data_IF_913480861124
#
_entry.id   IF_913480861124
#
_cell.length_a   1.000
_cell.length_b   1.000
_cell.length_c   1.000
_cell.angle_alpha   90.00
_cell.angle_beta   90.00
_cell.angle_gamma   90.00
#
_symmetry.space_group_name_H-M   'P 1'
#
loop_
_entity.id
_entity.type
_entity.pdbx_description
1 polymer ?
#
# COMPACT_ATOMS: atom_id res chain seq x y z
N UNK A 1 7.52 24.87 -3.90
CA UNK A 1 6.45 24.74 -5.03
C UNK A 1 5.15 23.89 -4.27
N UNK A 2 4.25 24.11 -3.68
CA UNK A 2 2.93 23.43 -3.34
C UNK A 2 2.31 23.04 -4.17
N UNK A 3 1.97 21.82 -4.70
CA UNK A 3 1.15 21.15 -5.68
C UNK A 3 0.13 20.06 -6.04
N UNK A 4 0.22 19.28 -4.18
CA UNK A 4 -0.80 18.25 -4.43
C UNK A 4 -1.65 18.40 -2.98
N UNK A 5 -1.88 19.38 -2.50
CA UNK A 5 -2.84 20.10 -1.52
C UNK A 5 -4.25 20.43 -2.19
N UNK A 6 -4.19 20.82 -3.35
CA UNK A 6 -5.27 21.98 -3.57
C UNK A 6 -6.23 21.52 -5.00
N UNK A 7 -5.93 19.72 -5.31
CA UNK A 7 -6.92 19.31 -6.33
C UNK A 7 -8.03 18.10 -5.23
N UNK A 8 -8.57 18.73 -4.47
CA UNK A 8 -9.96 18.36 -4.09
C UNK A 8 -11.08 19.78 -4.25
N UNK A 9 -11.96 20.13 -4.03
CA UNK A 9 -13.48 19.19 -4.88
C UNK A 9 -14.19 20.40 -6.00
N UNK A 10 -13.99 19.95 -7.32
CA UNK A 10 -15.12 20.52 -7.89
C UNK A 10 -15.25 19.48 -9.24
N UNK A 11 -16.58 19.09 -9.08
CA UNK A 11 -16.83 17.86 -9.97
C UNK A 11 -15.52 17.48 -11.56
N UNK A 12 -15.78 16.30 -11.51
CA UNK A 12 -14.92 15.67 -12.66
C UNK A 12 -13.41 14.71 -12.47
N UNK A 13 -13.35 13.17 -12.32
CA UNK A 13 -12.32 12.63 -12.52
C UNK A 13 -11.30 12.82 -11.14
N UNK A 14 -11.28 11.56 -9.99
CA UNK A 14 -10.08 11.55 -9.33
C UNK A 14 -8.62 11.43 -10.48
N UNK A 15 -7.83 12.00 -10.34
CA UNK A 15 -6.27 11.79 -10.61
C UNK A 15 -5.92 10.75 -11.18
N UNK A 16 -5.77 10.26 -11.88
CA UNK A 16 -5.00 8.61 -11.74
C UNK A 16 -3.27 9.21 -11.86
N UNK A 17 -2.58 8.31 -10.61
CA UNK A 17 -1.27 8.51 -10.46
C UNK A 17 -0.23 7.92 -11.18
N UNK A 18 0.06 8.38 -11.94
CA UNK A 18 1.38 7.07 -13.16
C UNK A 18 2.37 8.10 -13.25
N UNK A 19 2.90 8.21 -11.89
CA UNK A 19 4.76 8.94 -11.65
C UNK A 19 5.78 8.53 -13.07
N UNK A 20 6.31 9.80 -14.18
CA UNK A 20 7.43 9.55 -14.60
C UNK A 20 8.80 8.87 -13.18
N UNK A 21 9.34 8.30 -14.17
CA UNK A 21 10.69 7.81 -13.83
C UNK A 21 11.54 8.46 -12.88
N UNK A 22 11.69 9.48 -13.03
CA UNK A 22 12.51 10.66 -12.35
C UNK A 22 12.08 11.21 -11.62
N UNK A 23 10.41 11.51 -11.06
CA UNK A 23 9.69 12.10 -9.90
C UNK A 23 10.16 11.60 -9.10
N UNK A 24 10.49 12.53 -7.83
CA UNK A 24 11.04 12.09 -6.72
C UNK A 24 9.91 11.00 -5.46
N UNK A 25 10.16 10.24 -4.92
CA UNK A 25 9.50 9.14 -4.42
C UNK A 25 8.44 10.02 -3.68
N UNK A 26 9.70 10.93 -2.42
CA UNK A 26 8.63 11.79 -1.81
C UNK A 26 9.38 13.27 -1.51
N UNK A 27 8.57 14.78 -1.94
CA UNK A 27 8.97 15.94 -1.78
C UNK A 27 9.98 16.17 -0.95
N UNK A 28 11.08 16.74 -0.48
CA UNK A 28 12.03 17.28 -0.06
C UNK A 28 11.43 17.51 1.18
N UNK A 29 10.43 18.10 1.45
CA UNK A 29 9.60 19.10 2.51
C UNK A 29 9.33 17.78 3.47
N UNK A 30 9.10 16.03 3.28
CA UNK A 30 8.98 15.26 4.42
C UNK A 30 10.07 14.69 4.81
N UNK A 31 11.22 14.56 3.91
CA UNK A 31 12.47 14.23 4.56
C UNK A 31 12.81 15.33 5.62
N UNK A 32 13.42 14.68 6.75
CA UNK A 32 14.34 15.02 8.02
C UNK A 32 15.02 16.16 7.23
N UNK A 33 15.24 17.29 8.32
CA UNK A 33 15.80 18.76 7.96
C UNK A 33 17.39 18.37 7.61
N UNK A 34 18.00 18.78 6.40
CA UNK A 34 19.38 18.76 6.14
C UNK A 34 19.38 17.64 4.91
N UNK A 35 18.21 16.83 4.94
CA UNK A 35 18.74 15.60 3.99
C UNK A 35 18.77 16.50 2.46
N UNK A 36 19.73 15.59 1.95
CA UNK A 36 20.19 16.56 0.34
C UNK A 36 19.12 15.88 -0.65
N UNK A 37 18.55 17.10 -1.24
CA UNK A 37 17.27 16.30 -2.05
C UNK A 37 17.34 15.26 -3.60
N UNK A 38 18.86 15.63 -3.70
CA UNK A 38 19.56 14.73 -4.43
C UNK A 38 19.49 12.93 -4.05
N UNK A 39 19.93 12.67 -3.14
CA UNK A 39 19.69 11.60 -2.61
C UNK A 39 17.85 11.18 -1.98
N UNK A 40 16.70 11.49 -2.24
CA UNK A 40 15.96 11.30 -2.45
C UNK A 40 15.55 10.37 -3.51
N UNK A 41 15.10 8.99 -3.33
CA UNK A 41 15.28 8.19 -4.60
C UNK A 41 14.16 8.57 -5.42
N UNK A 42 14.13 8.18 -6.91
CA UNK A 42 13.33 8.58 -8.13
C UNK A 42 12.74 7.22 -8.27
N UNK A 43 11.27 7.53 -8.81
CA UNK A 43 10.23 6.15 -8.87
C UNK A 43 10.64 4.79 -9.50
N UNK A 44 11.90 5.70 -11.19
CA UNK A 44 12.12 4.29 -11.89
C UNK A 44 12.87 3.18 -10.68
N UNK A 45 13.78 4.25 -10.26
CA UNK A 45 14.61 3.09 -9.43
C UNK A 45 14.08 2.12 -8.55
N UNK A 46 15.33 0.60 -8.62
CA UNK A 46 14.57 -0.22 -8.33
C UNK A 46 15.05 -0.52 -6.38
N UNK A 47 15.67 0.71 -5.82
CA UNK A 47 15.89 0.79 -4.52
C UNK A 47 15.21 2.26 -4.02
N UNK A 48 14.19 2.37 -3.03
CA UNK A 48 13.89 3.29 -2.03
C UNK A 48 14.10 3.31 -1.04
N UNK A 49 14.93 4.65 -0.90
CA UNK A 49 15.91 4.19 0.60
C UNK A 49 14.42 5.31 1.67
N UNK A 50 14.10 4.85 2.49
CA UNK A 50 12.92 5.71 3.36
C UNK A 50 13.41 6.42 4.61
N UNK A 51 14.38 5.80 5.39
CA UNK A 51 15.33 5.89 6.63
C UNK A 51 14.88 8.22 6.34
N UNK A 52 15.04 8.55 5.24
CA UNK A 52 14.89 10.33 5.30
C UNK A 52 13.40 10.58 5.73
N UNK A 53 12.23 9.95 5.93
CA UNK A 53 10.89 10.01 6.56
C UNK A 53 10.93 9.97 8.33
N UNK A 54 12.59 8.94 8.46
CA UNK A 54 11.83 8.94 9.75
C UNK A 54 13.13 10.82 10.45
N UNK A 55 12.38 11.35 11.25
CA UNK A 55 12.66 12.90 11.64
C UNK A 55 13.37 12.51 13.22
N UNK A 56 12.94 11.52 13.63
CA UNK A 56 14.01 11.04 14.89
C UNK A 56 15.07 10.04 14.80
N UNK A 57 15.28 9.79 13.57
CA UNK A 57 16.39 9.29 13.24
C UNK A 57 16.55 7.97 14.16
N UNK A 58 15.25 7.22 14.59
CA UNK A 58 15.01 6.03 15.40
C UNK A 58 15.12 5.16 14.36
N UNK A 59 14.61 4.94 13.24
CA UNK A 59 14.84 4.06 12.15
C UNK A 59 16.55 3.29 11.49
N UNK A 60 16.94 2.91 11.78
CA UNK A 60 18.08 2.39 11.34
C UNK A 60 17.52 2.36 9.83
N UNK A 61 18.32 1.62 8.32
CA UNK A 61 18.27 1.38 7.02
C UNK A 61 16.87 0.82 6.89
N UNK A 62 15.85 1.78 6.27
CA UNK A 62 14.65 1.27 5.86
C UNK A 62 14.52 1.19 4.17
N UNK A 63 14.74 0.57 3.72
CA UNK A 63 14.43 0.10 2.32
C UNK A 63 13.65 -0.79 1.92
N UNK A 64 13.01 -0.51 0.71
CA UNK A 64 12.10 -1.16 -0.54
C UNK A 64 13.10 -1.52 -1.61
N UNK A 65 12.98 -2.83 -1.49
CA UNK A 65 14.17 -3.17 -2.85
C UNK A 65 12.74 -4.26 -3.61
N UNK A 66 12.71 -3.80 -4.64
CA UNK A 66 11.61 -3.73 -5.82
C UNK A 66 11.84 -4.90 -6.64
N UNK A 67 13.42 -5.32 -6.79
CA UNK A 67 13.95 -6.39 -7.52
C UNK A 67 12.75 -7.62 -7.12
N UNK A 68 13.03 -8.01 -5.51
CA UNK A 68 11.92 -8.85 -5.14
C UNK A 68 10.62 -8.73 -5.29
N UNK A 69 10.03 -7.79 -5.70
CA UNK A 69 8.82 -8.16 -5.92
C UNK A 69 8.67 -8.90 -7.79
N UNK A 70 7.73 -9.77 -7.82
CA UNK A 70 7.48 -10.36 -8.96
C UNK A 70 7.75 -9.85 -10.38
N UNK A 71 8.01 -9.52 -11.67
CA UNK A 71 8.34 -8.53 -12.08
C UNK A 71 6.66 -8.16 -12.93
N UNK A 72 5.28 -8.84 -13.44
CA UNK A 72 4.16 -8.43 -13.43
C UNK A 72 3.45 -7.59 -12.73
N UNK A 73 3.94 -7.21 -11.68
CA UNK A 73 3.35 -6.82 -10.31
C UNK A 73 4.19 -5.39 -9.83
N UNK A 74 5.51 -5.47 -10.62
CA UNK A 74 6.60 -4.37 -9.68
C UNK A 74 6.11 -3.08 -10.25
N UNK A 75 5.35 -2.91 -11.46
CA UNK A 75 5.02 -1.22 -11.77
C UNK A 75 3.79 -0.55 -10.79
N UNK A 76 2.97 -2.04 -10.44
CA UNK A 76 1.57 -1.23 -10.01
C UNK A 76 1.64 -1.30 -8.54
N UNK A 77 2.58 -2.16 -7.95
CA UNK A 77 3.00 -1.86 -6.13
C UNK A 77 4.10 -0.54 -6.23
N UNK A 78 4.74 -0.22 -7.07
CA UNK A 78 5.93 0.71 -7.19
C UNK A 78 4.07 2.22 -7.46
N UNK A 79 3.48 2.04 -7.83
CA UNK A 79 2.41 3.35 -8.00
C UNK A 79 2.10 3.44 -6.88
N UNK A 80 1.32 2.13 -6.31
CA UNK A 80 0.61 2.27 -4.47
C UNK A 80 1.78 2.82 -3.58
N UNK A 81 2.23 2.32 -3.73
CA UNK A 81 3.40 2.47 -2.77
C UNK A 81 4.07 3.89 -2.65
N UNK A 82 4.06 4.97 -3.84
CA UNK A 82 4.24 6.26 -3.90
C UNK A 82 2.91 6.73 -3.35
N UNK A 83 1.27 6.26 -3.94
CA UNK A 83 0.49 7.01 -3.01
C UNK A 83 0.56 6.59 -1.78
N UNK A 84 0.73 5.67 -0.87
CA UNK A 84 1.06 5.51 0.32
C UNK A 84 1.83 6.51 1.45
N UNK A 85 2.91 6.90 0.40
CA UNK A 85 3.95 7.88 0.69
C UNK A 85 3.75 9.24 0.38
N UNK A 86 2.59 9.17 -0.66
CA UNK A 86 2.70 11.01 -0.40
C UNK A 86 1.22 11.26 -0.11
N UNK A 87 0.43 10.22 -0.18
CA UNK A 87 -1.43 10.75 -0.22
C UNK A 87 -2.15 10.27 1.65
N UNK A 88 -2.58 11.13 2.08
CA UNK A 88 -3.41 11.08 3.44
C UNK A 88 -3.92 9.58 3.24
N UNK A 89 -3.76 8.97 4.21
CA UNK A 89 -4.62 7.64 4.10
C UNK A 89 -6.62 7.64 4.03
N UNK A 90 -6.90 7.07 2.74
CA UNK A 90 -8.17 7.51 2.28
C UNK A 90 -8.99 7.45 3.67
N UNK A 91 -10.25 7.79 3.96
CA UNK A 91 -11.09 8.21 4.72
C UNK A 91 -11.91 6.47 5.40
N UNK A 92 -11.74 5.91 3.80
CA UNK A 92 -12.38 4.29 4.07
C UNK A 92 -11.76 3.43 5.19
N UNK A 93 -10.27 3.71 5.19
CA UNK A 93 -9.62 3.25 6.34
C UNK A 93 -9.88 3.64 7.77
N UNK A 94 -10.26 5.25 7.76
CA UNK A 94 -10.53 6.02 9.36
C UNK A 94 -11.57 5.73 10.03
N UNK A 95 -12.67 4.27 9.51
CA UNK A 95 -13.99 4.41 10.40
C UNK A 95 -13.49 3.39 11.41
N UNK A 96 -12.47 3.25 12.44
CA UNK A 96 -12.04 2.53 13.59
C UNK A 96 -11.95 3.56 14.71
N UNK A 97 -13.02 3.40 15.68
CA UNK A 97 -13.06 4.26 16.91
C UNK A 97 -11.25 4.24 17.62
N UNK A 98 -10.81 5.73 18.24
CA UNK A 98 -9.66 5.57 18.70
C UNK A 98 -8.64 5.45 17.44
N UNK A 99 -8.42 6.05 16.65
CA UNK A 99 -7.51 6.23 15.41
C UNK A 99 -6.90 7.76 15.34
N UNK A 100 -6.31 8.11 16.38
CA UNK A 100 -5.33 9.05 16.14
C UNK A 100 -4.77 9.10 14.97
N UNK A 101 -5.60 10.37 14.41
CA UNK A 101 -5.05 10.54 12.62
C UNK A 101 -4.06 11.15 12.80
N UNK A 102 -2.68 10.15 12.53
CA UNK A 102 -1.42 10.53 11.60
C UNK A 102 -1.88 10.99 10.34
N UNK A 103 -1.83 11.97 9.49
CA UNK A 103 -2.61 12.31 7.98
C UNK A 103 -1.50 11.19 7.40
N UNK A 104 -0.28 10.89 7.71
CA UNK A 104 0.81 10.38 6.80
C UNK A 104 1.43 9.14 7.68
N UNK A 105 1.57 7.76 6.88
CA UNK A 105 2.36 6.95 7.56
C UNK A 105 4.02 7.37 8.03
N UNK A 106 4.57 6.73 9.09
CA UNK A 106 5.96 7.36 9.06
C UNK A 106 6.97 5.79 8.41
N UNK A 107 7.84 6.24 7.96
CA UNK A 107 8.78 5.26 7.66
C UNK A 107 8.81 3.51 7.69
N UNK A 108 8.88 2.94 8.87
CA UNK A 108 8.67 1.95 9.21
C UNK A 108 6.92 1.20 8.86
N UNK A 109 6.33 1.75 8.88
CA UNK A 109 4.90 1.48 8.85
C UNK A 109 4.45 1.44 7.12
N UNK A 110 5.45 1.97 6.22
CA UNK A 110 5.51 2.01 4.92
C UNK A 110 5.90 0.80 4.52
N UNK A 111 7.03 0.77 4.89
CA UNK A 111 8.09 -0.67 4.65
C UNK A 111 7.06 -1.74 5.33
N UNK A 112 6.48 -2.04 6.34
CA UNK A 112 5.74 -3.04 6.72
C UNK A 112 4.59 -3.58 5.55
N UNK A 113 3.80 -2.35 5.18
CA UNK A 113 2.77 -2.51 3.76
C UNK A 113 3.40 -3.01 3.08
N UNK A 114 4.26 -2.40 1.93
CA UNK A 114 4.90 -2.70 1.17
C UNK A 114 5.36 -4.15 1.32
N UNK A 115 6.22 -4.70 2.51
CA UNK A 115 6.67 -5.98 2.59
C UNK A 115 5.31 -6.86 2.39
N UNK A 116 3.98 -6.50 2.97
CA UNK A 116 3.05 -7.46 2.87
C UNK A 116 2.17 -7.41 1.28
N UNK A 117 2.54 -6.48 0.79
CA UNK A 117 2.07 -6.30 -0.68
C UNK A 117 3.04 -7.40 -1.55
N UNK A 118 4.15 -7.13 -1.18
CA UNK A 118 4.95 -8.27 -1.88
C UNK A 118 5.24 -9.41 -1.33
N UNK A 119 4.52 -9.96 -0.10
CA UNK A 119 3.68 -11.15 -0.21
C UNK A 119 2.58 -11.47 -0.58
N UNK A 120 1.69 -10.76 -0.93
CA UNK A 120 0.87 -10.99 -1.64
C UNK A 120 0.76 -10.51 -3.28
N UNK A 121 1.64 -10.24 -3.59
CA UNK A 121 2.40 -10.37 -4.96
C UNK A 121 2.73 -11.87 -5.71
N UNK A 122 3.87 -12.12 -4.76
CA UNK A 122 3.95 -13.54 -4.29
C UNK A 122 3.57 -14.85 -4.79
N UNK A 123 2.69 -14.40 -4.06
CA UNK A 123 1.41 -15.19 -4.10
C UNK A 123 0.17 -15.42 -5.10
N UNK A 124 -0.10 -14.38 -5.73
CA UNK A 124 -0.75 -13.90 -6.97
C UNK A 124 0.02 -14.35 -7.98
N UNK A 125 1.72 -14.28 -8.04
CA UNK A 125 2.21 -14.86 -9.31
C UNK A 125 2.33 -16.40 -9.15
N UNK A 126 2.15 -17.19 -8.14
CA UNK A 126 2.13 -18.53 -8.11
C UNK A 126 1.03 -19.17 -8.23
N UNK A 127 0.03 -18.11 -8.47
CA UNK A 127 -1.79 -18.87 -9.30
C UNK A 127 -1.57 -18.17 -10.74
N UNK A 128 -0.40 -17.55 -11.38
CA UNK A 128 -0.26 -17.13 -12.77
C UNK A 128 -1.18 -15.86 -12.75
N UNK A 129 -1.77 -15.23 -11.89
CA UNK A 129 -2.26 -13.85 -11.55
C UNK A 129 -1.15 -12.73 -12.24
N UNK A 130 -1.15 -12.29 -13.48
CA UNK A 130 -0.08 -11.33 -13.37
C UNK A 130 -0.38 -9.74 -13.71
N UNK A 131 -2.15 -9.48 -13.62
CA UNK A 131 -2.03 -8.04 -13.13
C UNK A 131 -3.08 -8.25 -11.89
N UNK A 132 -3.25 -6.78 -11.14
CA UNK A 132 -3.76 -6.43 -9.98
C UNK A 132 -5.53 -6.74 -10.59
N UNK A 133 -5.85 -6.13 -11.47
CA UNK A 133 -7.21 -5.88 -12.26
C UNK A 133 -7.47 -7.38 -12.14
N UNK A 134 -7.25 -8.51 -12.24
CA UNK A 134 -7.46 -9.75 -12.88
C UNK A 134 -8.21 -10.59 -11.28
N UNK A 135 -7.47 -9.77 -9.90
CA UNK A 135 -8.02 -10.30 -8.93
C UNK A 135 -9.33 -10.20 -8.86
N UNK A 136 -10.72 -10.88 -8.11
CA UNK A 136 -11.91 -10.45 -7.85
C UNK A 136 -11.69 -10.63 -6.07
N UNK A 137 -13.21 -10.65 -5.55
CA UNK A 137 -13.52 -11.23 -4.58
C UNK A 137 -12.85 -12.25 -4.44
N UNK A 138 -13.21 -13.22 -4.31
CA UNK A 138 -12.78 -14.50 -4.53
C UNK A 138 -11.55 -14.74 -4.18
N UNK A 139 -10.59 -14.14 -5.37
CA UNK A 139 -9.18 -14.71 -4.77
C UNK A 139 -8.87 -13.47 -3.99
N UNK A 140 -9.16 -12.41 -3.24
CA UNK A 140 -8.84 -12.14 -2.45
C UNK A 140 -9.11 -12.71 -0.89
N UNK A 141 -10.75 -13.06 -0.59
CA UNK A 141 -10.82 -14.34 0.19
C UNK A 141 -10.25 -15.90 0.35
N UNK A 142 -9.60 -15.93 -0.68
CA UNK A 142 -8.65 -17.21 -0.71
C UNK A 142 -7.35 -16.63 -0.15
N UNK A 143 -6.81 -15.29 -0.23
CA UNK A 143 -5.45 -15.06 -0.07
C UNK A 143 -6.08 -15.01 1.64
N UNK A 144 -6.72 -14.10 2.23
CA UNK A 144 -7.07 -14.44 3.70
C UNK A 144 -7.40 -15.41 4.25
N UNK A 145 -8.07 -16.60 3.61
CA UNK A 145 -8.15 -17.89 4.30
C UNK A 145 -6.68 -18.52 4.34
N UNK A 146 -5.88 -18.33 3.50
CA UNK A 146 -4.12 -18.66 3.28
C UNK A 146 -3.81 -18.26 4.58
N UNK A 147 -3.88 -16.69 4.79
CA UNK A 147 -3.13 -15.94 6.19
C UNK A 147 -3.95 -16.98 7.40
N UNK A 148 -4.71 -16.85 7.26
CA UNK A 148 -5.50 -17.60 8.33
C UNK A 148 -5.11 -18.69 8.50
N UNK A 149 -5.12 -19.98 7.59
CA UNK A 149 -4.41 -21.30 7.72
C UNK A 149 -2.66 -20.91 8.02
N UNK A 150 -1.92 -20.24 8.21
CA UNK A 150 -0.10 -20.02 8.41
C UNK A 150 -0.63 -19.71 10.01
N UNK A 151 -1.43 -19.95 10.75
CA UNK A 151 -1.85 -19.90 12.61
C UNK A 151 -0.96 -19.09 12.71
N UNK A 152 -0.77 -18.10 12.47
CA UNK A 152 -0.55 -16.63 13.11
C UNK A 152 -1.06 -15.66 13.84
N UNK A 153 -0.68 -15.13 14.96
CA UNK A 153 -1.45 -14.15 15.89
C UNK A 153 -2.30 -13.36 14.99
N UNK A 154 -3.93 -13.04 15.18
CA UNK A 154 -4.52 -12.81 15.26
C UNK A 154 -4.51 -11.04 15.29
N UNK A 155 -3.28 -10.40 15.68
CA UNK A 155 -2.67 -8.84 15.41
C UNK A 155 -2.35 -8.78 14.01
N UNK A 156 -1.75 -10.32 13.87
CA UNK A 156 -0.48 -10.59 12.53
C UNK A 156 -1.69 -10.34 11.11
N UNK A 157 -2.72 -10.87 11.68
CA UNK A 157 -3.64 -11.23 10.34
C UNK A 157 -4.49 -9.83 10.30
N UNK A 158 -4.66 -9.32 11.22
CA UNK A 158 -5.31 -8.28 11.56
C UNK A 158 -4.55 -7.02 10.40
N UNK A 159 -3.35 -6.93 10.63
CA UNK A 159 -2.13 -6.31 9.73
C UNK A 159 -1.69 -6.40 8.63
N UNK A 160 -2.13 -7.49 7.97
CA UNK A 160 -2.22 -8.18 6.69
C UNK A 160 -3.10 -7.81 5.92
N UNK A 161 -4.27 -8.28 6.29
CA UNK A 161 -5.52 -7.71 5.83
C UNK A 161 -5.50 -5.96 5.75
N UNK A 162 -5.30 -5.40 6.77
CA UNK A 162 -5.36 -3.86 6.55
C UNK A 162 -4.53 -3.40 5.57
N UNK A 163 -3.41 -3.95 5.56
CA UNK A 163 -2.45 -3.61 4.39
C UNK A 163 -3.75 -3.77 2.91
N UNK A 164 -4.01 -4.58 2.68
CA UNK A 164 -4.56 -4.85 1.59
C UNK A 164 -6.15 -4.03 1.60
N UNK A 165 -6.67 -3.63 2.80
CA UNK A 165 -7.78 -2.57 2.42
C UNK A 165 -7.12 -1.25 1.98
N UNK A 166 -6.11 -1.22 2.45
CA UNK A 166 -5.38 0.09 2.02
C UNK A 166 -4.97 0.21 0.13
N UNK A 167 -4.08 -1.35 0.01
CA UNK A 167 -4.27 -1.54 -1.57
C UNK A 167 -5.40 -0.72 -2.04
N UNK A 168 -6.86 -1.65 -1.50
CA UNK A 168 -8.09 -0.78 -2.09
C UNK A 168 -8.85 0.46 -2.18
N UNK A 169 -8.34 0.71 -0.86
CA UNK A 169 -8.77 2.31 -0.59
C UNK A 169 -8.04 3.30 -1.30
N UNK A 170 -6.99 3.00 -2.11
CA UNK A 170 -5.97 3.80 -3.11
C UNK A 170 -6.37 3.35 -4.47
N UNK A 171 -7.15 2.40 -4.64
CA UNK A 171 -7.83 1.72 -6.30
C UNK A 171 -8.40 2.94 -7.03
N UNK A 172 -9.18 3.84 -6.45
CA UNK A 172 -9.43 5.19 -7.72
C UNK A 172 -8.40 5.82 -7.87
N UNK A 173 -7.39 6.19 -7.09
CA UNK A 173 -6.16 6.67 -8.15
C UNK A 173 -5.23 6.23 -8.82
N UNK A 174 -5.06 4.59 -8.83
CA UNK A 174 -4.44 3.83 -9.61
C UNK A 174 -4.97 3.60 -11.12
N UNK A 175 -4.33 3.11 -11.68
CA UNK A 175 -4.75 2.97 -13.49
C UNK A 175 -5.41 1.82 -13.19
N UNK A 176 -6.54 1.36 -14.37
CA UNK A 176 -7.72 0.67 -14.09
C UNK A 176 -6.69 -0.97 -13.94
N UNK A 177 -5.41 -1.58 -14.41
CA UNK A 177 -5.06 -2.44 -14.64
C UNK A 177 -4.40 -2.95 -13.30
N UNK A 178 -3.97 -1.74 -11.86
CA UNK A 178 -3.61 -1.93 -10.73
C UNK A 178 -4.51 -2.31 -9.76
N UNK A 179 -5.98 -2.08 -9.99
CA UNK A 179 -6.96 -1.52 -8.84
C UNK A 179 -7.46 -3.04 -8.45
N UNK A 180 -7.37 -3.25 -7.30
CA UNK A 180 -8.09 -4.68 -6.95
C UNK A 180 -9.58 -4.26 -6.23
N UNK A 181 -10.56 -5.10 -6.16
CA UNK A 181 -11.84 -4.73 -5.29
C UNK A 181 -11.98 -5.04 -4.41
N UNK A 182 -13.04 -4.24 -3.73
CA UNK A 182 -13.62 -4.11 -2.07
C UNK A 182 -13.15 -5.81 -1.80
N UNK A 183 -12.18 -5.99 -0.88
CA UNK A 183 -12.33 -6.75 -0.02
C UNK A 183 -12.92 -7.05 1.00
N UNK A 184 -13.09 -8.65 1.08
CA UNK A 184 -15.20 -9.18 1.43
C UNK A 184 -15.15 -9.32 2.66
N UNK A 185 -13.57 -9.08 3.21
CA UNK A 185 -13.55 -8.74 4.89
C UNK A 185 -13.68 -7.28 5.30
N UNK A 186 -13.99 -6.37 4.29
CA UNK A 186 -14.59 -4.73 4.69
C UNK A 186 -15.62 -5.11 4.25
N UNK A 187 -16.32 -5.75 3.52
CA UNK A 187 -17.96 -5.92 3.82
C UNK A 187 -18.38 -5.53 5.36
N UNK A 188 -19.95 -5.48 5.33
CA UNK A 188 -20.42 -5.50 6.84
C UNK A 188 -20.41 -6.85 7.23
N UNK A 189 -19.65 -7.11 9.01
CA UNK A 189 -20.01 -8.49 8.71
C UNK A 189 -18.61 -9.51 8.52
N UNK A 190 -18.28 -9.03 7.06
CA UNK A 190 -17.72 -10.30 6.16
C UNK A 190 -16.60 -10.51 6.67
N UNK A 191 -15.72 -9.98 7.69
CA UNK A 191 -14.66 -10.62 8.40
C UNK A 191 -15.17 -12.06 9.33
N UNK A 192 -15.85 -11.48 9.99
CA UNK A 192 -16.30 -12.95 10.89
C UNK A 192 -16.78 -13.97 10.07
N UNK A 193 -17.50 -14.10 8.83
CA UNK A 193 -18.28 -14.79 8.50
C UNK A 193 -17.46 -15.39 6.89
N UNK A 194 -16.22 -14.53 6.64
CA UNK A 194 -14.96 -15.58 5.97
C UNK A 194 -13.88 -15.99 6.87
N UNK A 195 -13.70 -16.09 7.80
CA UNK A 195 -12.76 -16.92 8.74
C UNK A 195 -13.29 -17.77 9.73
N UNK A 196 -14.77 -17.48 10.24
CA UNK A 196 -15.62 -18.86 10.80
C UNK A 196 -15.69 -20.30 10.46
N UNK A 197 -16.22 -19.14 8.67
CA UNK A 197 -16.60 -20.81 7.77
C UNK A 197 -15.55 -21.40 7.58
N UNK A 198 -14.18 -21.48 7.52
CA UNK A 198 -13.14 -22.46 7.24
C UNK A 198 -13.06 -23.78 8.46
N UNK A 199 -13.67 -23.58 9.66
CA UNK A 199 -13.53 -24.51 10.41
C UNK A 199 -14.80 -25.76 10.16
N UNK A 200 -14.86 -26.56 9.17
CA UNK A 200 -15.54 -27.96 8.99
C UNK A 200 -14.48 -28.59 8.42
#
# INVERSE_FOLDING_TARGET
>A
MSGLHDAAVAGGQVPVVDPAPDTPVFPSGRARPGYPTAEIPRFGQDYWQLAALDHRRTAGSVAIRWERFPLPHRASFKRACWLLINMATPAVVHKRPGSATKPMLGAKSIYSVCQTWRRFAVWLSGRGVSRLSDADAGLLADYARHLHAQHHSANYLANQLMALTRLWAYAPFLPPADRVPMPPWDAAGGRYDLLEGASD
#
